data_IF_361527369453
#
_entry.id   IF_361527369453
#
_cell.length_a   1.000
_cell.length_b   1.000
_cell.length_c   1.000
_cell.angle_alpha   90.00
_cell.angle_beta   90.00
_cell.angle_gamma   90.00
#
_symmetry.space_group_name_H-M   'P 1'
#
loop_
_entity.id
_entity.type
_entity.pdbx_description
1 polymer ?
#
# COMPACT_ATOMS: atom_id res chain seq x y z
N UNK A 1 3.85 -18.33 -12.55
CA UNK A 1 4.42 -16.90 -12.28
C UNK A 1 3.96 -16.40 -10.88
N UNK A 2 2.81 -17.44 -9.92
CA UNK A 2 2.81 -16.84 -8.89
C UNK A 2 4.51 -17.16 -7.79
N UNK A 3 4.51 -18.73 -7.83
CA UNK A 3 6.18 -18.98 -7.66
C UNK A 3 7.24 -17.62 -7.45
N UNK A 4 7.34 -17.16 -8.97
CA UNK A 4 8.50 -16.07 -8.92
C UNK A 4 8.03 -15.05 -7.98
N UNK A 5 6.88 -14.18 -8.19
CA UNK A 5 6.02 -13.69 -7.25
C UNK A 5 6.59 -13.45 -5.90
N UNK A 6 5.92 -14.69 -5.30
CA UNK A 6 6.48 -15.26 -3.73
C UNK A 6 7.73 -14.75 -3.46
N UNK A 7 8.69 -15.59 -4.48
CA UNK A 7 10.17 -15.79 -4.14
C UNK A 7 10.24 -13.84 -4.05
N UNK A 8 10.35 -13.20 -5.05
CA UNK A 8 10.43 -11.82 -5.01
C UNK A 8 10.55 -11.07 -3.47
N UNK A 9 9.08 -11.33 -3.15
CA UNK A 9 8.38 -10.94 -1.96
C UNK A 9 8.90 -11.43 -0.84
N UNK A 10 8.94 -12.54 -0.70
CA UNK A 10 10.33 -12.93 0.06
C UNK A 10 11.10 -12.73 0.58
N UNK A 11 11.91 -12.43 -0.59
CA UNK A 11 13.52 -11.80 -0.46
C UNK A 11 13.40 -10.79 -0.64
N UNK A 12 12.36 -10.01 -0.68
CA UNK A 12 12.49 -8.32 -0.19
C UNK A 12 11.64 -8.12 1.36
N UNK A 13 11.15 -9.19 1.88
CA UNK A 13 10.58 -9.16 3.10
C UNK A 13 11.96 -9.46 4.44
N UNK A 14 12.38 -10.55 3.75
CA UNK A 14 14.03 -10.78 4.22
C UNK A 14 15.09 -9.51 4.19
N UNK A 15 15.22 -9.22 3.53
CA UNK A 15 15.99 -7.91 3.15
C UNK A 15 15.23 -6.74 3.71
N UNK A 16 13.75 -6.10 3.81
CA UNK A 16 13.28 -5.20 4.45
C UNK A 16 13.69 -5.76 6.26
N UNK A 17 13.29 -6.79 6.53
CA UNK A 17 14.12 -7.53 8.01
C UNK A 17 15.58 -6.88 8.69
N UNK A 18 15.90 -7.80 7.63
CA UNK A 18 17.95 -7.24 7.91
C UNK A 18 17.79 -5.72 7.52
N UNK A 19 17.37 -4.87 6.62
CA UNK A 19 17.80 -3.31 7.09
C UNK A 19 17.18 -2.62 8.07
N UNK A 20 15.92 -3.29 8.68
CA UNK A 20 15.49 -2.54 10.08
C UNK A 20 16.52 -3.26 11.32
N UNK A 21 17.11 -4.28 11.24
CA UNK A 21 18.15 -4.86 12.43
C UNK A 21 19.43 -4.51 12.60
N UNK A 22 19.96 -3.62 11.38
CA UNK A 22 20.96 -2.59 11.06
C UNK A 22 21.13 -1.18 11.27
N UNK A 23 19.50 -0.91 11.22
CA UNK A 23 19.17 0.76 11.28
C UNK A 23 18.98 1.29 12.99
N UNK A 24 18.82 -0.09 13.27
CA UNK A 24 18.00 0.10 14.98
C UNK A 24 16.51 1.32 14.90
N UNK A 25 15.66 0.79 13.45
CA UNK A 25 14.99 1.64 13.48
C UNK A 25 13.77 1.55 14.38
N UNK A 26 12.86 2.06 15.07
CA UNK A 26 11.71 1.94 15.85
C UNK A 26 10.08 1.85 14.95
N UNK A 27 9.45 1.96 15.78
CA UNK A 27 7.66 1.79 15.17
C UNK A 27 7.25 2.48 14.28
N UNK A 28 7.90 3.96 14.74
CA UNK A 28 7.22 4.99 14.02
C UNK A 28 8.13 5.39 12.53
N UNK A 29 9.29 5.02 12.49
CA UNK A 29 10.08 4.37 11.24
C UNK A 29 9.35 4.38 10.50
N UNK A 30 9.21 2.78 10.79
CA UNK A 30 8.73 1.65 10.37
C UNK A 30 7.03 2.08 9.53
N UNK A 31 6.15 2.28 10.49
CA UNK A 31 4.94 2.71 10.11
C UNK A 31 5.13 4.32 9.13
N UNK A 32 5.69 5.06 8.83
CA UNK A 32 5.64 6.44 8.44
C UNK A 32 6.30 5.65 6.99
N UNK A 33 7.49 5.14 6.76
CA UNK A 33 7.96 4.45 5.50
C UNK A 33 6.83 3.69 4.64
N UNK A 34 5.84 3.18 5.44
CA UNK A 34 4.70 2.38 5.11
C UNK A 34 3.53 3.30 4.46
N UNK A 35 3.74 4.46 5.29
CA UNK A 35 2.69 5.27 5.14
C UNK A 35 2.70 5.89 3.39
N UNK A 36 3.91 6.64 3.91
CA UNK A 36 4.58 7.33 2.52
C UNK A 36 4.73 6.16 1.48
N UNK A 37 5.05 5.17 1.58
CA UNK A 37 4.65 4.17 -0.06
C UNK A 37 3.63 3.99 -0.36
N UNK A 38 2.43 3.63 0.58
CA UNK A 38 1.65 3.83 0.12
C UNK A 38 0.58 5.10 -0.70
N UNK A 39 1.05 5.88 0.14
CA UNK A 39 0.80 7.35 -0.87
C UNK A 39 1.46 7.32 -2.11
N UNK A 40 2.81 7.26 -2.21
CA UNK A 40 3.55 7.05 -3.57
C UNK A 40 2.94 6.31 -4.75
N UNK A 41 3.00 4.72 -4.08
CA UNK A 41 2.31 3.60 -4.61
C UNK A 41 0.75 4.22 -5.50
N UNK A 42 -0.06 4.28 -4.51
CA UNK A 42 -1.46 4.61 -4.53
C UNK A 42 -1.87 5.47 -5.29
N UNK A 43 -0.70 6.86 -5.25
CA UNK A 43 -0.81 8.07 -6.27
C UNK A 43 -0.61 7.53 -8.00
N UNK A 44 1.14 7.07 -8.05
CA UNK A 44 1.38 6.38 -9.15
C UNK A 44 0.09 5.55 -9.89
N UNK A 45 -0.45 4.67 -9.24
CA UNK A 45 -1.79 3.68 -9.41
C UNK A 45 -2.91 4.83 -10.19
N UNK A 46 -3.06 5.42 -9.53
CA UNK A 46 -4.07 6.84 -10.03
C UNK A 46 -3.72 7.03 -11.24
N UNK A 47 -2.41 7.72 -11.51
CA UNK A 47 -1.88 8.05 -12.56
C UNK A 47 -1.90 7.52 -13.75
N UNK A 48 -1.60 5.72 -13.48
CA UNK A 48 -1.05 5.02 -14.54
C UNK A 48 -2.83 4.46 -15.10
N UNK A 49 -3.80 4.34 -14.24
CA UNK A 49 -4.72 4.48 -14.89
C UNK A 49 -5.68 4.97 -15.54
N UNK A 50 -5.85 6.49 -15.42
CA UNK A 50 -6.16 7.13 -15.98
C UNK A 50 -5.28 7.25 -17.16
N UNK A 51 -3.98 7.36 -17.42
CA UNK A 51 -3.48 7.54 -18.27
C UNK A 51 -3.75 6.25 -19.59
N UNK A 52 -3.76 5.20 -18.91
CA UNK A 52 -4.35 3.70 -19.87
C UNK A 52 -5.84 4.42 -20.52
N UNK A 53 -6.94 4.64 -19.38
CA UNK A 53 -8.00 4.85 -19.76
C UNK A 53 -8.20 5.87 -20.77
N UNK A 54 -7.17 6.82 -20.80
CA UNK A 54 -7.36 8.19 -22.15
C UNK A 54 -6.71 7.13 -23.28
N UNK A 55 -5.84 6.63 -23.18
CA UNK A 55 -4.98 5.99 -23.84
C UNK A 55 -5.75 5.10 -24.74
N UNK A 56 -6.99 3.98 -24.24
CA UNK A 56 -7.59 3.10 -24.74
C UNK A 56 -8.91 4.10 -25.58
N UNK A 57 -9.56 5.09 -24.98
CA UNK A 57 -10.44 5.53 -25.60
C UNK A 57 -10.51 6.56 -27.08
N UNK A 58 -8.62 6.82 -27.06
CA UNK A 58 -7.96 7.64 -27.84
C UNK A 58 -8.31 6.85 -29.28
N UNK A 59 -7.60 5.21 -28.97
CA UNK A 59 -7.24 3.79 -29.95
C UNK A 59 -8.34 3.73 -30.36
N UNK A 60 -9.37 3.01 -29.44
CA UNK A 60 -11.27 2.67 -30.05
C UNK A 60 -11.26 3.41 -31.45
N UNK A 61 -12.14 2.78 -32.20
CA UNK A 61 -13.06 3.51 -33.59
C UNK A 61 -14.19 3.46 -32.64
N UNK A 62 -15.03 4.00 -31.48
CA UNK A 62 -16.11 4.20 -30.98
C UNK A 62 -16.77 3.51 -30.17
N UNK A 63 -15.98 2.16 -29.98
CA UNK A 63 -16.79 0.96 -29.79
C UNK A 63 -16.04 0.72 -28.17
N UNK A 64 -15.31 1.06 -26.99
CA UNK A 64 -14.71 1.15 -26.65
C UNK A 64 -14.94 2.01 -25.20
N UNK A 65 -15.41 1.16 -23.95
CA UNK A 65 -15.39 1.67 -22.61
C UNK A 65 -14.41 2.82 -22.39
N UNK A 66 -13.79 3.77 -23.33
CA UNK A 66 -12.50 4.06 -23.01
C UNK A 66 -12.82 5.64 -22.42
N UNK A 67 -11.41 6.49 -21.29
CA UNK A 67 -12.08 7.55 -20.49
C UNK A 67 -11.47 8.95 -21.49
N UNK A 68 -13.04 9.69 -22.11
CA UNK A 68 -12.23 10.62 -22.63
C UNK A 68 -12.08 11.82 -21.59
N UNK A 69 -11.77 12.48 -22.59
CA UNK A 69 -10.19 14.00 -21.62
C UNK A 69 -10.96 14.53 -20.78
N UNK A 70 -12.55 14.68 -20.91
CA UNK A 70 -13.14 15.60 -19.33
C UNK A 70 -13.67 14.53 -18.33
N UNK A 71 -13.58 12.88 -18.70
CA UNK A 71 -13.66 12.01 -17.67
C UNK A 71 -12.18 11.94 -16.39
N UNK A 72 -11.13 11.41 -17.34
CA UNK A 72 -9.94 11.25 -16.75
C UNK A 72 -9.55 12.72 -16.20
N UNK A 73 -10.16 14.05 -16.54
CA UNK A 73 -9.41 15.41 -15.79
C UNK A 73 -10.41 14.99 -14.34
N UNK A 74 -11.80 14.61 -14.59
CA UNK A 74 -12.91 14.79 -13.23
C UNK A 74 -12.24 13.50 -12.38
N UNK A 75 -11.96 12.38 -12.73
CA UNK A 75 -11.54 11.38 -12.20
C UNK A 75 -9.90 11.75 -11.44
N UNK A 76 -8.92 12.52 -12.24
CA UNK A 76 -7.93 12.67 -11.83
C UNK A 76 -7.95 13.52 -10.36
N UNK A 77 -8.92 14.98 -10.65
CA UNK A 77 -9.24 15.32 -9.36
C UNK A 77 -9.80 15.00 -8.32
N UNK A 78 -11.12 14.08 -8.81
CA UNK A 78 -11.90 13.54 -7.56
C UNK A 78 -10.61 12.47 -6.76
N UNK A 79 -10.02 11.90 -7.71
CA UNK A 79 -9.19 10.80 -6.83
C UNK A 79 -8.02 11.35 -6.25
N UNK A 80 -7.61 12.85 -6.29
CA UNK A 80 -6.37 13.62 -5.86
C UNK A 80 -6.99 14.44 -4.53
N UNK A 81 -8.18 14.69 -4.65
CA UNK A 81 -8.92 15.65 -3.51
C UNK A 81 -9.26 14.13 -2.24
N UNK A 82 -9.61 13.00 -3.20
CA UNK A 82 -9.92 12.20 -2.15
C UNK A 82 -8.97 11.12 -1.19
N UNK A 83 -7.94 10.97 -2.51
CA UNK A 83 -7.29 10.03 -1.90
C UNK A 83 -6.15 10.77 -1.05
N UNK A 84 -5.65 11.92 -1.47
CA UNK A 84 -4.70 12.64 -1.00
C UNK A 84 -5.69 13.40 0.62
N UNK A 85 -6.25 13.45 0.55
CA UNK A 85 -6.85 14.26 2.09
C UNK A 85 -7.68 12.92 2.86
N UNK A 86 -7.44 11.90 2.20
CA UNK A 86 -7.65 10.24 3.81
C UNK A 86 -6.40 10.35 3.89
N UNK A 87 -5.40 10.09 3.41
CA UNK A 87 -4.10 10.55 3.24
C UNK A 87 -3.09 11.03 4.47
N UNK A 88 -3.62 12.54 4.25
CA UNK A 88 -3.35 13.71 5.30
C UNK A 88 -4.09 13.38 6.56
N UNK A 89 -5.62 12.77 6.76
CA UNK A 89 -6.24 12.98 7.73
C UNK A 89 -5.45 11.50 8.37
N UNK A 90 -5.11 10.66 7.95
CA UNK A 90 -4.62 9.34 8.26
C UNK A 90 -3.12 9.17 8.90
N UNK A 91 -2.59 10.56 8.37
CA UNK A 91 -1.64 10.90 9.14
C UNK A 91 -1.26 11.47 9.96
N UNK A 92 -2.29 12.61 10.74
CA UNK A 92 -3.09 12.96 11.83
C UNK A 92 -2.85 11.95 12.79
N UNK A 93 -4.07 10.96 12.69
CA UNK A 93 -3.35 9.20 13.60
C UNK A 93 -2.36 8.75 13.87
N UNK A 94 -1.75 8.67 12.64
CA UNK A 94 0.12 7.87 12.76
C UNK A 94 0.78 9.08 13.79
N UNK A 95 0.47 10.30 13.99
CA UNK A 95 1.81 11.32 14.66
C UNK A 95 1.08 11.43 16.29
N UNK A 96 -0.43 10.96 16.16
CA UNK A 96 -0.87 10.57 17.51
C UNK A 96 -0.36 9.62 18.36
N UNK A 97 -0.14 8.18 17.80
CA UNK A 97 0.45 6.88 18.04
C UNK A 97 2.07 6.81 18.07
N UNK A 98 2.48 7.21 16.99
CA UNK A 98 3.57 6.90 16.23
C UNK A 98 4.33 8.40 15.90
N UNK A 99 4.68 9.63 16.77
CA UNK A 99 5.54 10.24 15.88
C UNK A 99 6.56 10.08 15.98
N UNK A 100 6.97 10.71 14.82
CA UNK A 100 8.57 10.88 14.02
C UNK A 100 9.24 11.83 14.70
N UNK A 101 8.77 12.85 14.97
CA UNK A 101 9.68 13.57 15.53
C UNK A 101 9.19 13.85 17.40
N UNK A 102 9.90 14.20 18.36
CA UNK A 102 9.28 14.48 19.72
C UNK A 102 9.06 15.97 19.74
N UNK A 103 9.21 16.93 18.90
CA UNK A 103 9.76 18.32 19.29
C UNK A 103 8.92 19.31 18.68
N UNK A 104 8.13 18.64 17.55
CA UNK A 104 7.29 19.56 16.74
C UNK A 104 6.91 20.77 17.18
N UNK A 105 7.05 22.14 16.34
CA UNK A 105 5.97 23.58 16.24
C UNK A 105 5.44 23.74 16.09
N UNK A 106 4.74 22.60 15.27
CA UNK A 106 3.28 22.83 14.89
C UNK A 106 2.84 21.49 15.98
N UNK A 107 1.68 22.10 16.53
CA UNK A 107 0.99 21.18 17.27
C UNK A 107 0.32 20.04 16.53
N UNK A 108 -0.27 18.73 17.78
CA UNK A 108 -0.94 17.69 17.01
C UNK A 108 -2.11 17.98 16.17
N UNK A 109 -2.25 17.86 14.98
CA UNK A 109 -3.51 17.90 14.56
C UNK A 109 -3.54 18.46 13.26
N UNK A 110 -2.39 18.84 13.06
CA UNK A 110 -2.01 19.79 11.51
C UNK A 110 -1.81 18.78 10.39
N UNK A 111 -2.78 19.13 8.88
CA UNK A 111 -2.96 18.33 8.25
C UNK A 111 -1.80 18.54 7.23
N UNK A 112 -0.74 19.25 7.69
CA UNK A 112 0.53 19.37 7.03
C UNK A 112 1.38 18.09 8.17
N UNK A 113 0.91 17.91 8.92
CA UNK A 113 2.23 16.74 9.47
C UNK A 113 2.42 15.84 9.04
N UNK A 114 1.69 15.15 8.11
CA UNK A 114 1.78 14.06 6.59
C UNK A 114 2.61 14.61 5.76
N UNK A 115 2.71 16.09 5.60
CA UNK A 115 3.50 16.55 4.28
C UNK A 115 5.13 16.45 4.92
N UNK A 116 5.23 16.69 5.90
CA UNK A 116 6.42 16.92 6.63
C UNK A 116 7.18 16.13 6.94
N UNK A 117 6.27 14.92 7.50
CA UNK A 117 6.86 13.34 7.87
C UNK A 117 7.10 12.58 6.14
N UNK A 118 6.48 12.86 4.99
CA UNK A 118 6.56 12.27 3.70
C UNK A 118 8.16 12.76 3.46
N UNK A 119 8.15 14.13 3.77
CA UNK A 119 10.01 15.03 3.53
C UNK A 119 10.75 14.01 3.81
N UNK A 120 10.81 14.25 5.54
CA UNK A 120 11.34 12.96 6.31
C UNK A 120 11.73 11.87 6.17
N UNK A 121 10.66 11.16 5.81
CA UNK A 121 10.85 9.75 5.13
C UNK A 121 11.77 10.13 3.94
N UNK A 122 11.64 10.85 2.66
CA UNK A 122 12.11 10.98 1.41
C UNK A 122 13.34 11.19 1.40
N UNK A 123 13.64 12.11 2.62
CA UNK A 123 15.57 12.09 3.30
C UNK A 123 16.19 11.28 3.69
N UNK A 124 15.75 10.50 4.37
CA UNK A 124 16.19 9.89 5.51
C UNK A 124 15.57 8.20 5.33
N UNK A 125 14.94 7.57 4.71
CA UNK A 125 14.22 6.28 3.93
C UNK A 125 14.34 6.23 3.06
N UNK A 126 14.80 7.00 1.78
CA UNK A 126 15.14 6.82 0.42
C UNK A 126 15.42 5.07 0.16
N UNK A 127 16.46 4.25 0.39
CA UNK A 127 16.26 3.02 -0.11
C UNK A 127 15.33 2.28 0.71
N UNK A 128 15.06 2.29 2.28
CA UNK A 128 13.87 1.34 2.20
C UNK A 128 12.66 1.91 1.53
N UNK A 129 12.33 2.88 0.93
CA UNK A 129 11.36 3.31 0.51
C UNK A 129 10.97 2.73 -0.76
N UNK A 130 12.45 2.85 -1.51
CA UNK A 130 12.91 1.87 -2.78
C UNK A 130 12.63 0.81 -2.84
N UNK A 131 13.20 0.12 -1.35
CA UNK A 131 13.03 -1.79 -1.36
C UNK A 131 10.98 -1.93 -1.63
N UNK A 132 10.49 -1.00 -0.57
CA UNK A 132 8.60 -1.23 -0.16
C UNK A 132 8.01 -1.10 -1.43
N UNK A 133 8.48 0.15 -2.48
CA UNK A 133 7.94 0.25 -4.05
C UNK A 133 8.57 -0.91 -4.96
N UNK A 134 9.13 -1.44 -4.64
CA UNK A 134 9.77 -2.42 -5.63
C UNK A 134 8.60 -3.80 -5.11
N UNK A 135 8.38 -4.27 -3.86
CA UNK A 135 7.39 -5.30 -3.59
C UNK A 135 6.27 -4.67 -4.41
N UNK A 136 5.88 -3.77 -4.89
CA UNK A 136 4.88 -3.13 -5.51
C UNK A 136 4.81 -2.95 -7.25
N UNK A 137 6.13 -3.29 -7.67
CA UNK A 137 6.43 -3.55 -8.88
C UNK A 137 5.74 -4.25 -9.74
N UNK A 138 5.24 -5.95 -9.46
CA UNK A 138 4.15 -6.30 -10.40
C UNK A 138 3.13 -6.21 -10.09
N UNK A 139 2.53 -5.43 -9.24
CA UNK A 139 1.54 -4.78 -9.43
C UNK A 139 1.14 -4.06 -10.40
N UNK A 140 2.14 -3.23 -10.92
CA UNK A 140 2.13 -1.60 -11.89
C UNK A 140 2.53 -2.82 -13.19
N UNK A 141 3.09 -3.84 -13.22
CA UNK A 141 3.46 -4.34 -14.12
C UNK A 141 2.37 -4.73 -14.94
N UNK A 142 0.99 -5.36 -13.91
CA UNK A 142 0.22 -6.29 -14.26
C UNK A 142 -0.85 -5.09 -14.37
N UNK A 143 -1.27 -3.85 -14.27
CA UNK A 143 -1.82 -2.92 -14.88
C UNK A 143 -1.46 -2.61 -16.21
N UNK A 144 -0.49 -2.04 -16.46
CA UNK A 144 0.33 -1.62 -17.45
C UNK A 144 -0.25 -2.38 -18.80
N UNK A 145 -0.03 -3.83 -18.31
CA UNK A 145 -0.06 -5.09 -19.34
C UNK A 145 -1.95 -4.89 -19.66
N UNK A 146 -2.97 -4.54 -18.70
CA UNK A 146 -4.31 -3.89 -19.25
C UNK A 146 -5.16 -5.56 -18.50
N UNK A 147 -4.28 -5.81 -17.43
CA UNK A 147 -4.81 -7.37 -16.49
C UNK A 147 -5.52 -6.75 -15.24
N UNK A 148 -6.08 -5.50 -15.40
CA UNK A 148 -6.78 -4.05 -14.58
C UNK A 148 -8.03 -4.26 -15.31
N UNK A 149 -9.37 -4.69 -15.39
CA UNK A 149 -10.52 -3.96 -15.48
C UNK A 149 -11.06 -3.08 -14.53
N UNK A 150 -11.44 -1.84 -15.02
CA UNK A 150 -12.17 -1.06 -14.37
C UNK A 150 -12.91 -1.71 -13.16
N UNK A 151 -13.43 -2.73 -12.49
CA UNK A 151 -15.10 -3.45 -12.75
C UNK A 151 -15.06 -2.25 -10.89
N UNK A 152 -16.31 -1.20 -11.37
CA UNK A 152 -16.92 -0.04 -10.07
C UNK A 152 -17.67 -1.35 -9.24
N UNK A 153 -18.60 -2.61 -9.81
CA UNK A 153 -19.17 -3.13 -8.75
C UNK A 153 -18.05 -3.82 -7.37
N UNK A 154 -18.67 -3.72 -6.42
CA UNK A 154 -17.63 -4.35 -5.18
C UNK A 154 -16.61 -3.57 -4.58
N UNK A 155 -15.78 -2.66 -5.86
CA UNK A 155 -14.59 -2.18 -5.46
C UNK A 155 -14.63 -0.93 -4.49
N UNK A 156 -15.89 -0.46 -4.51
CA UNK A 156 -16.26 0.45 -2.92
C UNK A 156 -15.94 0.03 -1.59
N UNK A 157 -17.00 -1.24 -1.77
CA UNK A 157 -16.97 -1.88 -0.72
C UNK A 157 -15.40 -2.34 -0.15
N UNK A 158 -14.78 -3.11 -0.80
CA UNK A 158 -13.44 -3.62 -0.33
C UNK A 158 -12.37 -2.08 -0.38
N UNK A 159 -12.37 -0.94 -0.93
CA UNK A 159 -11.91 -0.08 -0.16
C UNK A 159 -11.67 0.27 1.24
N UNK A 160 -13.38 0.40 1.23
CA UNK A 160 -14.24 0.70 2.46
C UNK A 160 -13.29 -0.64 3.70
N UNK A 161 -13.21 -2.19 3.86
CA UNK A 161 -12.81 -3.19 4.22
C UNK A 161 -11.47 -2.46 4.22
N UNK A 162 -10.56 -2.20 3.49
CA UNK A 162 -9.12 -1.78 3.37
C UNK A 162 -9.30 -0.82 4.41
N UNK A 163 -9.43 0.41 4.48
CA UNK A 163 -9.29 1.37 5.05
C UNK A 163 -9.91 1.17 6.56
N UNK A 164 -10.93 0.06 6.78
CA UNK A 164 -11.06 -0.34 8.32
C UNK A 164 -10.23 -1.01 8.90
N UNK A 165 -9.44 -1.66 7.82
CA UNK A 165 -8.16 -2.87 8.42
C UNK A 165 -6.76 -1.68 8.66
N UNK A 166 -6.96 -0.52 7.67
CA UNK A 166 -5.48 -0.42 8.42
C UNK A 166 -5.93 0.42 9.47
N UNK A 167 -6.42 1.03 9.60
CA UNK A 167 -7.34 1.86 10.74
C UNK A 167 -7.04 0.76 12.47
N UNK A 168 -7.64 -0.48 12.42
CA UNK A 168 -7.32 -1.09 13.16
C UNK A 168 -6.07 -2.00 13.12
N UNK A 169 -5.17 -1.75 12.07
CA UNK A 169 -3.63 -2.40 12.13
C UNK A 169 -2.75 -1.06 13.43
N UNK A 170 -2.96 0.21 12.81
CA UNK A 170 -2.33 1.14 13.65
C UNK A 170 -2.83 0.86 15.25
N UNK A 171 -4.38 0.77 15.89
CA UNK A 171 -4.59 0.57 16.73
C UNK A 171 -3.99 -0.92 17.31
N UNK A 172 -3.88 -1.54 16.72
CA UNK A 172 -3.13 -3.06 17.23
C UNK A 172 -1.51 -2.79 17.53
N UNK A 173 -0.98 -1.66 16.83
CA UNK A 173 0.51 -2.18 16.79
C UNK A 173 0.80 -0.60 18.34
N UNK A 174 -0.20 0.41 18.62
CA UNK A 174 0.01 1.32 19.19
C UNK A 174 -0.29 0.61 20.43
N UNK A 175 -1.36 -0.06 20.71
CA UNK A 175 -1.55 -1.25 21.85
C UNK A 175 -0.50 -1.81 21.79
N UNK A 176 0.50 -2.65 21.20
CA UNK A 176 1.61 -3.71 21.07
C UNK A 176 2.82 -2.43 21.78
N UNK A 177 2.89 -1.22 21.34
CA UNK A 177 3.47 -0.41 21.94
C UNK A 177 3.55 -0.18 23.58
N UNK A 178 2.18 -0.05 23.95
CA UNK A 178 1.93 -0.11 25.30
C UNK A 178 2.28 -1.01 26.13
N UNK A 179 2.30 -2.23 25.50
CA UNK A 179 3.05 -3.49 26.27
C UNK A 179 4.63 -4.07 25.97
N UNK A 180 5.28 -3.11 25.41
CA UNK A 180 6.62 -3.21 25.18
C UNK A 180 6.74 -4.32 23.92
N UNK A 181 6.03 -4.92 23.22
CA UNK A 181 5.66 -6.18 22.13
C UNK A 181 6.14 -5.40 20.87
N UNK A 182 6.34 -4.54 20.34
CA UNK A 182 6.40 -3.73 19.13
C UNK A 182 7.81 -4.23 18.25
N UNK A 183 8.45 -4.81 18.36
CA UNK A 183 9.56 -5.50 17.86
C UNK A 183 8.94 -7.01 16.77
N UNK A 184 8.14 -7.76 18.00
CA UNK A 184 7.64 -9.16 16.87
C UNK A 184 6.26 -8.14 16.11
N UNK A 185 5.50 -7.45 16.97
CA UNK A 185 4.32 -6.48 15.92
C UNK A 185 4.73 -6.09 14.58
N UNK A 186 5.49 -5.11 14.97
CA UNK A 186 6.24 -5.18 13.31
C UNK A 186 6.52 -6.08 12.88
N UNK A 187 7.31 -7.21 13.25
CA UNK A 187 7.68 -8.24 12.06
C UNK A 187 6.27 -9.03 11.88
N UNK A 188 5.58 -9.21 12.14
CA UNK A 188 4.29 -9.72 11.99
C UNK A 188 3.19 -8.90 11.27
N UNK A 189 3.14 -7.53 11.11
CA UNK A 189 2.84 -6.57 10.49
C UNK A 189 3.41 -6.74 9.14
N UNK A 190 5.16 -6.42 9.25
CA UNK A 190 5.14 -6.73 7.93
C UNK A 190 5.16 -7.83 7.04
N UNK A 191 5.18 -9.17 7.60
CA UNK A 191 4.97 -10.33 7.05
C UNK A 191 3.98 -10.40 6.61
N UNK A 192 2.43 -9.64 6.80
CA UNK A 192 0.89 -9.49 6.23
C UNK A 192 1.44 -8.67 4.92
N UNK A 193 2.11 -7.22 5.25
CA UNK A 193 2.41 -6.37 4.37
C UNK A 193 2.97 -7.05 2.90
N UNK A 194 4.25 -8.22 2.98
CA UNK A 194 4.94 -8.60 1.94
C UNK A 194 4.27 -9.66 1.23
N UNK A 195 3.51 -10.46 2.00
CA UNK A 195 2.86 -11.84 1.86
C UNK A 195 1.11 -11.49 1.95
N UNK A 196 0.83 -12.07 0.72
CA UNK A 196 -0.78 -12.26 0.46
C UNK A 196 -1.40 -13.82 1.01
N UNK A 197 -1.33 -13.37 2.61
CA UNK A 197 -1.45 -14.52 3.32
C UNK A 197 -2.65 -15.32 3.02
N UNK A 198 -3.69 -14.90 2.44
CA UNK A 198 -4.93 -15.10 2.21
C UNK A 198 -5.19 -15.39 0.81
N UNK A 199 -4.13 -15.36 0.13
CA UNK A 199 -3.94 -15.46 -1.47
C UNK A 199 -3.08 -17.17 -1.56
N UNK A 200 -1.92 -16.87 -0.48
CA UNK A 200 -0.87 -18.25 -0.26
C UNK A 200 -2.11 -19.60 0.61
N UNK A 201 -3.20 -18.83 1.56
CA UNK A 201 -3.45 -19.64 1.76
C UNK A 201 -4.98 -20.67 0.83
N UNK A 202 -5.52 -19.76 0.07
CA UNK A 202 -6.14 -19.95 -0.95
C UNK A 202 -5.95 -21.06 -1.96
N UNK A 203 -4.77 -20.53 -2.87
CA UNK A 203 -3.84 -21.50 -3.37
C UNK A 203 -3.73 -23.14 -2.72
N UNK A 204 -3.07 -22.93 -1.14
CA UNK A 204 -2.95 -24.00 -0.67
C UNK A 204 -4.14 -24.96 -0.90
N UNK A 205 -5.65 -24.02 -0.32
CA UNK A 205 -6.56 -25.42 -0.49
C UNK A 205 -6.91 -25.43 -1.58
N UNK A 206 -6.98 -24.91 -2.29
CA UNK A 206 -7.37 -25.16 -4.16
C UNK A 206 -6.41 -26.40 -4.62
N UNK A 207 -5.34 -26.72 -4.32
CA UNK A 207 -4.06 -27.72 -4.47
C UNK A 207 -4.40 -28.93 -3.63
N UNK A 208 -5.04 -28.36 -2.29
CA UNK A 208 -5.37 -29.92 -1.50
C UNK A 208 -6.41 -30.75 -1.83
N UNK A 209 -7.92 -29.00 -2.63
CA UNK A 209 -8.86 -30.02 -3.51
C UNK A 209 -8.42 -30.70 -4.75
N UNK A 210 -7.49 -29.74 -5.08
CA UNK A 210 -7.12 -30.40 -6.75
C UNK A 210 -6.74 -32.09 -6.41
N UNK A 211 -6.02 -32.37 -5.53
CA UNK A 211 -4.72 -33.48 -5.43
C UNK A 211 -5.77 -34.52 -4.58
N UNK A 212 -7.03 -34.36 -4.08
CA UNK A 212 -8.05 -35.13 -3.05
C UNK A 212 -8.83 -35.90 -3.98
N UNK A 213 -9.18 -34.77 -5.45
CA UNK A 213 -10.10 -35.26 -6.60
C UNK A 213 -9.55 -36.40 -7.60
N UNK A 214 -8.07 -35.65 -8.08
CA UNK A 214 -7.12 -37.04 -8.77
C UNK A 214 -7.15 -37.82 -7.84
N UNK A 215 -7.32 -38.93 -6.74
CA UNK A 215 -7.25 -40.16 -6.13
C UNK A 215 -8.35 -40.71 -6.03
N UNK A 216 -9.92 -40.05 -6.60
CA UNK A 216 -11.11 -40.57 -6.11
C UNK A 216 -11.31 -40.94 -7.85
#
# INVERSE_FOLDING_TARGET
MVMRNILWRLTLFIASIFWLSINSWGASDVIWAFWSTSLIAGYLHILTVIAAGLYAGRTSNGDSEGLGVPGSLFLLAFFSLHFLGFHLVHAIFLELFFPLQADRSAGPGSLLVGVDNLWICLQNYPDFLALLLAAKLPLFVDIVRGRYALSIPGATSSAYASVVTIHLTIFLLAGAQLLDVTGPAIAVFMMFYFMPAMSVIRATIAEIKAGRAARN
#
